data_IF_753561481036
#
_entry.id   IF_753561481036
#
_cell.length_a   1.000
_cell.length_b   1.000
_cell.length_c   1.000
_cell.angle_alpha   90.00
_cell.angle_beta   90.00
_cell.angle_gamma   90.00
#
_symmetry.space_group_name_H-M   'P 1'
#
loop_
_entity.id
_entity.type
_entity.pdbx_description
1 polymer ?
#
# COMPACT_ATOMS: atom_id res chain seq x y z
N UNK A 1 9.60 -1.35 -10.24
CA UNK A 1 10.21 -1.24 -8.77
C UNK A 1 10.06 -2.97 -8.29
N UNK A 2 11.11 -3.97 -8.11
CA UNK A 2 10.41 -4.82 -7.22
C UNK A 2 10.47 -4.65 -5.97
N UNK A 3 9.66 -5.77 -4.88
CA UNK A 3 9.46 -5.96 -3.67
C UNK A 3 10.32 -5.67 -3.08
N UNK A 4 11.63 -6.16 -3.22
CA UNK A 4 13.19 -6.07 -2.82
C UNK A 4 13.45 -4.55 -3.10
N UNK A 5 13.26 -3.65 -3.64
CA UNK A 5 13.45 -2.47 -3.96
C UNK A 5 12.74 -1.33 -3.31
N UNK A 6 11.12 -1.57 -2.85
CA UNK A 6 10.83 -1.41 -2.05
C UNK A 6 10.85 -1.58 -0.36
N UNK A 7 11.35 -2.37 -0.16
CA UNK A 7 11.92 -2.51 1.21
C UNK A 7 13.05 -2.43 2.01
N UNK A 8 14.37 -2.45 0.61
CA UNK A 8 15.62 -1.38 1.14
C UNK A 8 15.42 0.05 0.80
N UNK A 9 14.05 0.66 0.23
CA UNK A 9 14.11 1.91 0.25
C UNK A 9 13.27 2.39 2.31
N UNK A 10 13.33 3.87 2.01
CA UNK A 10 12.86 4.50 2.80
C UNK A 10 11.00 3.69 3.36
N UNK A 11 10.64 3.15 2.60
CA UNK A 11 9.09 2.62 2.94
C UNK A 11 9.23 0.94 3.20
N UNK A 12 10.24 0.85 3.70
CA UNK A 12 10.81 -0.48 4.29
C UNK A 12 10.47 -0.31 6.24
N UNK A 13 10.99 0.86 6.46
CA UNK A 13 10.79 1.38 7.72
C UNK A 13 9.30 2.64 7.92
N UNK A 14 8.57 2.23 7.96
CA UNK A 14 7.39 2.96 8.02
C UNK A 14 6.94 3.54 9.34
N UNK A 15 6.88 4.82 9.74
CA UNK A 15 6.47 5.27 11.02
C UNK A 15 5.44 5.22 11.86
N UNK A 16 5.01 3.95 11.98
CA UNK A 16 3.78 3.75 12.22
C UNK A 16 3.24 3.22 10.89
N UNK A 17 2.15 2.75 11.57
CA UNK A 17 1.03 1.60 10.53
C UNK A 17 0.22 3.14 9.89
N UNK A 18 -0.16 3.77 10.55
CA UNK A 18 -0.98 5.45 10.13
C UNK A 18 -0.27 6.34 8.96
N UNK A 19 1.12 6.32 8.50
CA UNK A 19 1.47 6.50 7.33
C UNK A 19 1.78 5.99 6.60
N UNK A 20 1.49 5.07 5.89
CA UNK A 20 1.91 4.21 5.10
C UNK A 20 0.84 3.71 3.87
N UNK A 21 0.98 3.78 3.01
CA UNK A 21 -0.01 3.39 1.60
C UNK A 21 -0.20 1.76 2.12
N UNK A 22 -0.93 1.33 1.40
CA UNK A 22 -1.48 -0.39 1.21
C UNK A 22 -1.30 -0.65 -0.54
N UNK A 23 -1.60 -1.66 -0.46
CA UNK A 23 -1.42 -1.83 -2.00
C UNK A 23 -1.59 -3.20 -2.16
N UNK A 24 -2.96 -3.65 -2.98
CA UNK A 24 -3.63 -5.44 -2.72
C UNK A 24 -2.21 -6.14 -3.34
N UNK A 25 -1.43 -5.61 -4.29
CA UNK A 25 -0.29 -5.91 -4.82
C UNK A 25 -1.01 -6.77 -6.20
N UNK A 26 -1.68 -7.84 -6.20
CA UNK A 26 -2.69 -8.77 -7.25
C UNK A 26 -3.52 -7.86 -8.03
N UNK A 27 -3.81 -8.76 -9.26
CA UNK A 27 -4.90 -8.17 -10.21
C UNK A 27 -5.97 -9.21 -9.94
N UNK A 28 -7.41 -8.43 -9.86
CA UNK A 28 -8.47 -8.75 -9.26
C UNK A 28 -9.42 -8.65 -10.17
N UNK A 29 -10.64 -9.13 -10.38
CA UNK A 29 -11.59 -9.06 -11.51
C UNK A 29 -13.04 -8.75 -10.93
N UNK A 30 -12.86 -7.29 -11.29
CA UNK A 30 -14.38 -6.67 -10.87
C UNK A 30 -15.73 -6.69 -12.11
N UNK A 31 -16.97 -7.41 -11.61
CA UNK A 31 -17.57 -7.99 -12.86
C UNK A 31 -18.95 -6.85 -12.13
N UNK A 32 -19.55 -6.74 -13.05
CA UNK A 32 -20.75 -5.71 -13.18
C UNK A 32 -21.96 -6.50 -13.20
N UNK A 33 -23.20 -5.76 -12.71
CA UNK A 33 -24.33 -6.83 -12.85
C UNK A 33 -24.89 -7.48 -14.49
N UNK A 34 -24.06 -6.77 -15.73
CA UNK A 34 -24.30 -7.15 -16.71
C UNK A 34 -23.51 -8.74 -17.39
N UNK A 35 -22.69 -8.90 -16.32
CA UNK A 35 -21.80 -10.19 -16.20
C UNK A 35 -20.14 -9.48 -17.17
N UNK A 36 -19.99 -7.83 -17.21
CA UNK A 36 -18.89 -7.83 -17.74
C UNK A 36 -17.69 -7.67 -16.30
N UNK A 37 -16.40 -7.63 -17.25
CA UNK A 37 -15.58 -7.47 -16.23
C UNK A 37 -14.34 -6.57 -16.93
N UNK A 38 -13.97 -6.33 -15.38
CA UNK A 38 -12.73 -5.45 -15.74
C UNK A 38 -11.79 -5.63 -14.73
N UNK A 39 -10.32 -5.76 -15.08
CA UNK A 39 -9.19 -6.04 -13.85
C UNK A 39 -9.16 -4.84 -13.35
N UNK A 40 -8.63 -5.14 -12.10
CA UNK A 40 -8.19 -3.81 -11.27
C UNK A 40 -7.12 -4.41 -10.14
N UNK A 41 -6.28 -3.34 -9.68
CA UNK A 41 -5.93 -3.18 -8.49
C UNK A 41 -6.26 -2.08 -7.26
N UNK A 42 -6.19 -2.63 -5.78
CA UNK A 42 -6.33 -1.97 -4.92
C UNK A 42 -5.11 -1.05 -4.15
N UNK A 43 -5.73 0.02 -3.90
CA UNK A 43 -4.56 0.82 -3.78
C UNK A 43 -5.21 2.01 -1.98
N UNK A 44 -4.53 1.94 -1.04
CA UNK A 44 -5.08 2.63 0.27
C UNK A 44 -4.14 3.55 0.29
N UNK A 45 -4.95 4.92 0.23
CA UNK A 45 -3.77 6.02 0.02
C UNK A 45 -3.85 6.68 1.53
N UNK A 46 -2.82 6.64 2.27
CA UNK A 46 -3.10 7.34 3.31
C UNK A 46 -3.16 8.66 3.32
N UNK A 47 -3.82 9.28 4.23
CA UNK A 47 -4.63 10.83 3.52
C UNK A 47 -3.57 11.92 4.88
N UNK A 48 -3.13 11.07 5.67
CA UNK A 48 -2.19 11.58 6.66
C UNK A 48 -0.65 12.10 6.34
N UNK A 49 -0.24 11.09 5.20
CA UNK A 49 0.97 11.77 4.51
C UNK A 49 1.83 10.64 4.83
N UNK A 50 2.73 10.32 4.09
CA UNK A 50 3.93 9.35 3.80
C UNK A 50 5.21 9.66 4.63
N UNK A 51 5.44 8.54 6.35
CA UNK A 51 6.59 9.77 6.71
C UNK A 51 7.17 8.07 6.76
N UNK A 52 8.71 7.81 7.05
CA UNK A 52 9.45 6.74 7.31
C UNK A 52 10.80 6.91 8.49
N UNK A 53 11.20 6.02 8.92
CA UNK A 53 12.32 6.60 10.07
C UNK A 53 13.42 6.06 9.48
N UNK A 54 14.28 7.31 9.83
CA UNK A 54 15.56 6.96 9.51
C UNK A 54 16.46 5.57 9.94
N UNK A 55 16.86 4.84 9.62
CA UNK A 55 17.32 3.26 9.74
C UNK A 55 18.00 3.22 11.28
N UNK A 56 18.84 4.51 11.41
CA UNK A 56 19.45 4.10 13.13
C UNK A 56 18.23 4.40 14.02
N UNK A 57 17.11 5.23 13.98
CA UNK A 57 16.09 5.17 14.65
C UNK A 57 15.10 4.11 14.46
N UNK A 58 14.85 3.64 13.55
CA UNK A 58 14.15 1.96 13.26
C UNK A 58 14.89 0.83 14.26
N UNK A 59 16.37 1.04 14.15
CA UNK A 59 17.26 -0.15 14.61
C UNK A 59 17.17 0.04 16.26
N UNK A 60 17.00 1.40 16.60
CA UNK A 60 17.14 1.49 18.42
C UNK A 60 15.58 1.13 18.25
N UNK A 61 14.09 1.78 17.56
CA UNK A 61 12.67 1.41 18.02
C UNK A 61 12.62 -0.17 18.11
N UNK A 62 13.45 -0.92 17.07
CA UNK A 62 13.53 -2.58 17.20
C UNK A 62 13.68 -3.29 18.35
N UNK A 63 14.60 -2.48 19.41
CA UNK A 63 14.94 -2.97 20.42
C UNK A 63 14.60 -2.23 21.81
N UNK A 64 14.20 -1.84 21.59
CA UNK A 64 13.43 -0.56 23.15
C UNK A 64 12.18 -0.23 23.15
N UNK A 65 10.95 -0.66 21.96
CA UNK A 65 9.86 -0.69 21.94
C UNK A 65 9.54 -1.69 20.80
N UNK A 66 9.44 -2.60 20.57
CA UNK A 66 9.22 -3.54 19.34
C UNK A 66 7.59 -3.47 19.17
N UNK A 67 6.15 -2.91 20.59
CA UNK A 67 5.24 -2.47 20.24
C UNK A 67 5.14 -1.10 19.35
N UNK A 68 5.66 0.10 19.04
CA UNK A 68 6.13 1.00 18.82
C UNK A 68 4.99 1.55 17.78
N UNK A 69 4.75 0.68 16.55
CA UNK A 69 3.59 0.58 15.54
C UNK A 69 2.07 0.64 15.72
N UNK A 70 2.23 0.05 17.05
CA UNK A 70 0.80 -0.76 17.56
C UNK A 70 -0.03 0.39 18.30
N UNK A 71 1.67 0.84 19.73
CA UNK A 71 1.30 2.11 20.30
C UNK A 71 0.75 3.24 19.58
N UNK A 72 1.24 3.24 18.43
CA UNK A 72 1.04 4.66 17.63
C UNK A 72 -0.67 4.74 17.53
N UNK A 73 -0.71 3.84 16.72
CA UNK A 73 -2.04 3.51 16.14
C UNK A 73 -3.36 3.60 17.34
N UNK A 74 -3.11 3.01 18.51
CA UNK A 74 -4.13 2.60 19.53
C UNK A 74 -3.93 4.17 20.06
N UNK A 75 -2.78 4.96 20.32
CA UNK A 75 -2.80 6.21 21.41
C UNK A 75 -3.22 7.23 20.16
N UNK A 76 -3.06 7.03 18.90
CA UNK A 76 -3.81 8.19 18.13
C UNK A 76 -5.11 7.91 17.98
N UNK A 77 -5.96 6.69 17.95
CA UNK A 77 -7.30 6.21 17.85
C UNK A 77 -7.74 6.87 19.56
N UNK A 78 -7.31 6.51 20.85
CA UNK A 78 -7.88 7.22 21.70
C UNK A 78 -7.76 8.18 21.96
N UNK A 79 -6.96 9.12 21.36
CA UNK A 79 -7.10 10.82 21.57
C UNK A 79 -8.11 11.18 20.11
N UNK A 80 -8.51 10.27 19.48
CA UNK A 80 -9.96 10.80 18.49
C UNK A 80 -8.63 11.53 17.26
N UNK A 81 -7.44 10.83 17.35
CA UNK A 81 -6.67 11.27 15.68
C UNK A 81 -6.92 10.24 14.80
N UNK A 82 -7.87 9.94 14.41
CA UNK A 82 -8.49 8.37 13.49
C UNK A 82 -7.88 8.47 12.55
N UNK A 83 -6.89 7.78 11.96
CA UNK A 83 -6.34 7.62 10.89
C UNK A 83 -7.32 7.02 9.93
N UNK A 84 -7.00 7.71 8.82
CA UNK A 84 -7.91 7.24 7.38
C UNK A 84 -7.31 6.72 6.20
N UNK A 85 -7.98 5.90 5.48
CA UNK A 85 -6.86 5.78 4.32
C UNK A 85 -8.29 6.25 2.73
N UNK A 86 -7.91 7.02 1.93
CA UNK A 86 -9.11 6.69 0.21
C UNK A 86 -8.33 5.68 -0.32
N UNK A 87 -9.63 4.45 -0.57
CA UNK A 87 -9.42 3.74 -1.85
C UNK A 87 -9.44 4.13 -3.11
N UNK A 88 -8.26 3.93 -3.59
CA UNK A 88 -8.33 4.02 -5.17
C UNK A 88 -8.35 2.55 -5.28
N UNK A 89 -8.73 2.66 -6.65
CA UNK A 89 -9.17 1.69 -7.76
C UNK A 89 -8.31 1.67 -9.35
N UNK A 90 -7.35 1.25 -9.66
CA UNK A 90 -6.48 0.94 -11.02
C UNK A 90 -7.51 0.48 -11.67
N UNK A 91 -8.08 0.82 -12.73
CA UNK A 91 -8.74 -0.24 -13.94
C UNK A 91 -8.11 -0.57 -14.69
N UNK A 92 -8.71 -1.50 -15.64
CA UNK A 92 -7.88 -2.29 -16.99
C UNK A 92 -8.81 -2.93 -17.75
N UNK A 93 -9.40 -2.90 -18.85
CA UNK A 93 -10.29 -3.32 -19.69
C UNK A 93 -9.71 -4.45 -20.25
N UNK A 94 -9.94 -5.15 -20.54
CA UNK A 94 -9.21 -6.56 -21.48
C UNK A 94 -8.65 -6.27 -22.61
N UNK A 95 -8.92 -5.43 -23.08
CA UNK A 95 -8.20 -4.45 -24.86
C UNK A 95 -7.28 -3.65 -24.51
N UNK A 96 -7.58 -3.52 -23.42
CA UNK A 96 -6.12 -2.43 -22.75
C UNK A 96 -5.43 -3.37 -22.27
N UNK A 97 -5.54 -4.42 -21.59
CA UNK A 97 -4.28 -5.23 -21.00
C UNK A 97 -3.66 -6.28 -22.08
N UNK A 98 -4.72 -6.74 -23.22
CA UNK A 98 -4.14 -7.42 -24.69
C UNK A 98 -3.10 -6.21 -25.05
N UNK A 99 -3.06 -4.99 -25.15
CA UNK A 99 -2.55 -4.16 -25.49
C UNK A 99 -1.01 -3.77 -24.98
N UNK A 100 -1.24 -3.99 -23.66
CA UNK A 100 -0.41 -3.47 -22.56
C UNK A 100 0.68 -4.06 -22.88
N UNK A 101 2.37 -3.08 -22.40
CA UNK A 101 2.99 -3.69 -22.50
C UNK A 101 3.76 -4.33 -21.70
N UNK A 102 3.50 -4.81 -20.59
CA UNK A 102 3.71 -5.92 -19.50
C UNK A 102 2.54 -6.69 -19.24
N UNK A 103 2.52 -8.14 -18.52
CA UNK A 103 1.74 -8.73 -18.30
C UNK A 103 0.76 -8.04 -16.97
N UNK A 104 -0.11 -7.79 -17.09
CA UNK A 104 -1.10 -8.02 -16.32
C UNK A 104 -1.33 -7.83 -14.82
N UNK A 105 -0.77 -9.84 -14.55
CA UNK A 105 -0.79 -10.60 -13.53
C UNK A 105 0.93 -10.43 -13.57
N UNK A 106 1.85 -9.90 -13.65
CA UNK A 106 3.03 -9.70 -13.42
C UNK A 106 3.01 -8.76 -11.64
N UNK A 107 3.62 -9.40 -10.92
CA UNK A 107 3.65 -8.84 -9.88
C UNK A 107 4.74 -8.01 -9.23
N UNK A 108 5.74 -7.94 -10.50
CA UNK A 108 6.97 -7.25 -10.33
C UNK A 108 6.79 -5.79 -10.86
N UNK A 109 5.48 -5.55 -11.81
CA UNK A 109 5.54 -4.42 -12.48
C UNK A 109 4.37 -3.84 -11.91
N UNK A 110 4.03 -2.33 -12.15
CA UNK A 110 3.30 -1.12 -11.60
C UNK A 110 2.63 -1.01 -12.84
N UNK A 111 1.41 -0.34 -12.91
CA UNK A 111 0.24 -0.34 -13.84
C UNK A 111 0.25 1.03 -13.73
N UNK A 112 0.78 2.13 -14.72
CA UNK A 112 0.98 3.87 -14.67
C UNK A 112 -0.32 3.84 -13.76
#
# INVERSE_FOLDING_TARGET
PTSVSFLFSDRGTPDGYRQMNGYGSHTFKLVNKDNKAVYCKFHWKCDQGIKNLMADKAGDLAGSSPDYAMRDLYNAIAQGNYPSWSLKIQVMTYEEAEKFRWNPFDLTKIWP
#
